data_IF_431647382014
#
_entry.id   IF_431647382014
#
_cell.length_a   1.000
_cell.length_b   1.000
_cell.length_c   1.000
_cell.angle_alpha   90.00
_cell.angle_beta   90.00
_cell.angle_gamma   90.00
#
_symmetry.space_group_name_H-M   'P 1'
#
loop_
_entity.id
_entity.type
_entity.pdbx_description
1 polymer ?
#
# COMPACT_ATOMS: atom_id res chain seq x y z
N UNK A 1 35.02 5.09 0.97
CA UNK A 1 34.04 5.96 1.00
C UNK A 1 33.22 5.10 1.31
N UNK A 2 32.74 4.51 2.32
CA UNK A 2 31.95 4.45 3.02
C UNK A 2 30.87 5.28 3.97
N UNK A 3 29.56 5.78 2.92
CA UNK A 3 28.83 6.57 3.92
C UNK A 3 27.86 5.63 4.31
N UNK A 4 28.13 5.58 6.21
CA UNK A 4 27.33 4.74 6.79
C UNK A 4 26.19 5.56 7.19
N UNK A 5 25.16 6.05 6.53
CA UNK A 5 24.40 6.75 6.83
C UNK A 5 23.20 6.33 8.58
N UNK A 6 24.27 6.85 9.56
CA UNK A 6 23.24 6.76 10.39
C UNK A 6 22.43 7.93 10.93
N UNK A 7 20.97 7.33 10.77
CA UNK A 7 19.51 8.44 10.97
C UNK A 7 19.76 9.00 12.29
N UNK A 8 19.61 10.29 12.88
CA UNK A 8 19.72 10.77 13.79
C UNK A 8 18.47 10.44 14.73
N UNK A 9 18.61 11.02 15.49
CA UNK A 9 16.98 10.32 16.86
C UNK A 9 15.93 11.40 16.67
N UNK A 10 16.39 12.56 15.88
CA UNK A 10 14.93 13.62 15.66
C UNK A 10 14.47 12.97 14.33
N UNK A 11 15.19 12.86 13.35
CA UNK A 11 14.72 12.38 11.97
C UNK A 11 14.29 11.00 12.22
N UNK A 12 14.38 10.26 13.06
CA UNK A 12 13.62 8.76 13.38
C UNK A 12 12.33 9.08 14.17
N UNK A 13 12.19 10.25 14.87
CA UNK A 13 10.98 10.50 15.30
C UNK A 13 9.90 11.64 14.48
N UNK A 14 10.48 12.59 13.56
CA UNK A 14 9.88 12.22 12.23
C UNK A 14 9.14 11.72 11.59
N UNK A 15 10.05 10.48 11.03
CA UNK A 15 9.41 9.49 10.41
C UNK A 15 8.02 8.35 11.04
N UNK A 16 8.74 8.51 12.95
CA UNK A 16 7.37 7.98 13.59
C UNK A 16 6.41 8.67 13.34
N UNK A 17 6.42 10.08 13.69
CA UNK A 17 5.23 10.40 13.51
C UNK A 17 4.22 11.06 12.58
N UNK A 18 4.97 10.63 11.03
CA UNK A 18 4.71 10.86 9.78
C UNK A 18 2.90 10.42 9.80
N UNK A 19 2.08 10.53 9.27
CA UNK A 19 0.67 10.37 9.01
C UNK A 19 0.65 9.56 7.84
N UNK A 20 0.49 8.37 8.08
CA UNK A 20 0.39 6.85 7.35
C UNK A 20 -1.45 6.41 7.16
N UNK A 21 -1.62 6.24 5.90
CA UNK A 21 -3.08 5.80 5.57
C UNK A 21 -2.90 4.35 5.42
N UNK A 22 -3.02 3.74 5.72
CA UNK A 22 -3.61 2.37 5.25
C UNK A 22 -4.60 1.88 4.58
N UNK A 23 -4.66 1.61 3.11
CA UNK A 23 -5.64 1.21 2.68
C UNK A 23 -5.83 -0.23 2.28
N UNK A 24 -6.99 -0.96 2.23
CA UNK A 24 -7.35 -2.36 2.25
C UNK A 24 -7.57 -1.81 0.56
N UNK A 25 -7.27 -2.85 -0.24
CA UNK A 25 -6.92 -2.79 -1.58
C UNK A 25 -8.03 -3.93 -2.24
N UNK A 26 -8.17 -4.57 -1.59
CA UNK A 26 -9.01 -6.61 -1.85
C UNK A 26 -9.07 -6.64 -0.68
N UNK A 27 -10.04 -7.80 -0.32
CA UNK A 27 -10.28 -8.97 0.70
C UNK A 27 -9.76 -10.62 -0.44
N UNK A 28 -9.32 -10.44 -1.40
CA UNK A 28 -8.60 -11.52 -2.42
C UNK A 28 -7.58 -11.77 -1.50
N UNK A 29 -6.79 -13.18 -1.73
CA UNK A 29 -5.36 -13.11 -1.95
C UNK A 29 -5.11 -14.60 -2.59
N UNK A 30 -4.29 -14.68 -3.57
CA UNK A 30 -3.95 -15.75 -3.95
C UNK A 30 -2.88 -16.92 -3.23
N UNK A 31 -3.50 -16.24 -1.75
CA UNK A 31 -1.96 -17.15 -0.74
C UNK A 31 -2.70 -17.48 0.55
N UNK A 32 -2.80 -18.41 1.23
CA UNK A 32 -3.61 -19.03 2.33
C UNK A 32 -2.34 -19.36 3.14
N UNK A 33 -1.83 -18.16 4.24
CA UNK A 33 -0.81 -18.42 5.12
C UNK A 33 -1.55 -18.93 6.58
N UNK A 34 -1.27 -19.54 7.04
CA UNK A 34 -1.38 -20.22 8.30
C UNK A 34 -1.06 -19.61 9.74
N UNK A 35 -0.54 -18.20 9.48
CA UNK A 35 -0.63 -17.04 10.78
C UNK A 35 -1.14 -16.07 9.71
N UNK A 36 -2.07 -15.99 8.88
CA UNK A 36 -2.82 -14.77 8.72
C UNK A 36 -3.79 -13.97 9.05
N UNK A 37 -3.51 -12.70 9.83
CA UNK A 37 -4.30 -11.90 10.29
C UNK A 37 -5.80 -11.97 9.90
N UNK A 38 -5.74 -11.67 8.83
CA UNK A 38 -6.72 -11.34 8.02
C UNK A 38 -7.92 -12.86 7.52
N UNK A 39 -7.55 -13.60 7.71
CA UNK A 39 -7.81 -15.04 7.04
C UNK A 39 -9.30 -15.13 7.32
N UNK A 40 -10.19 -14.79 8.54
CA UNK A 40 -11.41 -15.27 8.98
C UNK A 40 -12.09 -14.01 8.13
N UNK A 41 -11.77 -12.79 7.22
CA UNK A 41 -12.35 -11.48 6.64
C UNK A 41 -11.98 -11.82 4.73
N UNK A 42 -10.98 -13.09 4.77
CA UNK A 42 -10.74 -13.00 3.23
C UNK A 42 -12.56 -13.23 2.71
N UNK A 43 -12.86 -12.88 1.79
CA UNK A 43 -14.00 -13.01 1.49
C UNK A 43 -13.97 -13.12 -0.73
N UNK A 44 -12.98 -12.92 -0.89
CA UNK A 44 -12.41 -12.49 -2.40
C UNK A 44 -12.96 -11.68 -3.00
N UNK A 45 -13.39 -10.51 -2.46
CA UNK A 45 -13.73 -9.24 -2.81
C UNK A 45 -12.77 -8.09 -3.42
N UNK A 46 -12.78 -7.69 -4.56
CA UNK A 46 -12.32 -6.64 -5.03
C UNK A 46 -13.03 -4.87 -4.73
N UNK A 47 -12.27 -4.19 -3.94
CA UNK A 47 -12.79 -3.38 -3.76
C UNK A 47 -12.81 -2.36 -5.02
N UNK A 48 -13.81 -1.44 -5.43
CA UNK A 48 -13.85 -0.73 -7.06
C UNK A 48 -13.24 0.36 -6.68
N UNK A 49 -12.49 0.25 -7.98
CA UNK A 49 -11.49 1.69 -7.99
C UNK A 49 -11.63 2.71 -7.88
N UNK A 50 -12.85 3.34 -7.94
CA UNK A 50 -13.59 4.58 -7.78
C UNK A 50 -13.21 4.89 -6.45
N UNK A 51 -14.23 4.01 -5.36
CA UNK A 51 -14.25 3.77 -4.10
C UNK A 51 -12.32 3.87 -3.42
N UNK A 52 -11.34 3.11 -4.20
CA UNK A 52 -10.50 3.44 -4.07
C UNK A 52 -9.79 4.60 -3.87
N UNK A 53 -10.00 5.14 -4.94
CA UNK A 53 -9.64 6.95 -5.44
C UNK A 53 -10.57 7.75 -4.54
N UNK A 54 -11.20 7.76 -4.22
CA UNK A 54 -12.05 8.67 -3.08
C UNK A 54 -11.08 8.46 -1.95
N UNK A 55 -10.93 7.13 -1.42
CA UNK A 55 -10.22 7.12 -0.09
C UNK A 55 -9.43 7.98 -0.16
N UNK A 56 -8.06 7.52 -1.11
CA UNK A 56 -6.62 7.96 -1.48
C UNK A 56 -7.03 9.56 -1.46
N UNK A 57 -7.83 9.85 -2.39
CA UNK A 57 -7.89 11.60 -2.36
C UNK A 57 -8.02 12.48 -0.79
N UNK A 58 -9.01 11.84 -0.39
CA UNK A 58 -9.41 11.99 1.27
C UNK A 58 -8.22 12.36 2.03
N UNK A 59 -7.47 10.84 2.37
CA UNK A 59 -6.47 10.90 2.85
C UNK A 59 -5.38 12.10 2.63
N UNK A 60 -4.90 12.37 0.88
CA UNK A 60 -4.42 13.17 0.76
C UNK A 60 -4.74 14.54 1.27
N UNK A 61 -6.21 15.12 0.88
CA UNK A 61 -6.66 15.87 1.95
C UNK A 61 -6.54 15.99 3.09
N UNK A 62 -6.78 14.99 3.99
CA UNK A 62 -6.18 15.08 5.68
C UNK A 62 -5.16 15.35 5.95
N UNK A 63 -4.28 15.67 4.80
CA UNK A 63 -2.90 15.57 5.65
C UNK A 63 -1.56 14.17 5.96
N UNK A 64 -2.14 13.03 4.94
CA UNK A 64 -1.74 11.56 4.94
C UNK A 64 -0.57 12.55 3.66
N UNK A 65 0.85 12.11 3.78
CA UNK A 65 1.63 11.83 2.91
C UNK A 65 2.43 10.41 2.85
N UNK A 66 2.26 9.37 3.82
CA UNK A 66 2.53 8.39 3.41
C UNK A 66 1.07 7.33 2.88
N UNK A 67 0.76 6.71 2.12
CA UNK A 67 0.22 5.72 1.30
C UNK A 67 0.82 4.53 1.52
N UNK A 68 0.09 3.22 2.41
CA UNK A 68 0.35 1.92 2.54
C UNK A 68 -0.78 1.03 1.58
N UNK A 69 -0.72 0.11 0.69
CA UNK A 69 -1.38 -0.49 -0.36
C UNK A 69 -1.15 -1.84 0.14
N UNK A 70 -2.09 -2.36 0.92
CA UNK A 70 -2.37 -3.49 1.56
C UNK A 70 -4.01 -4.30 1.21
N UNK A 71 -4.00 -5.20 1.80
CA UNK A 71 -5.57 -5.94 1.72
C UNK A 71 -4.98 -7.57 2.04
N UNK A 72 -6.12 -8.74 0.87
CA UNK A 72 -5.79 -9.69 1.22
C UNK A 72 -4.41 -9.91 0.42
N UNK A 73 -4.16 -9.99 -1.44
CA UNK A 73 -3.15 -9.30 -2.03
C UNK A 73 -3.13 -8.17 -2.70
N UNK A 74 -2.65 -6.49 -2.24
CA UNK A 74 -3.35 -5.85 -3.45
C UNK A 74 -2.44 -6.24 -4.84
N UNK A 75 -1.74 -6.76 -5.19
CA UNK A 75 -0.64 -7.10 -6.79
C UNK A 75 -2.11 -7.68 -7.46
N UNK A 76 -2.75 -8.42 -6.69
CA UNK A 76 -4.26 -8.95 -8.08
C UNK A 76 -5.58 -8.06 -8.48
N UNK A 77 -5.26 -6.89 -7.46
CA UNK A 77 -6.13 -5.97 -7.95
C UNK A 77 -5.80 -5.05 -9.76
N UNK A 78 -6.95 -5.51 -10.40
CA UNK A 78 -6.53 -5.01 -11.56
C UNK A 78 -5.74 -3.23 -12.04
N UNK A 79 -6.38 -3.04 -11.21
CA UNK A 79 -5.74 -0.47 -11.29
C UNK A 79 -4.73 -1.09 -9.96
N UNK A 80 -4.15 -1.38 -9.85
CA UNK A 80 -3.02 -1.55 -8.19
C UNK A 80 -2.00 -0.65 -9.15
N UNK A 81 -1.55 -0.82 -10.35
CA UNK A 81 -0.71 0.40 -10.68
C UNK A 81 -0.94 1.84 -10.72
N UNK A 82 -2.26 1.88 -11.39
CA UNK A 82 -3.29 3.43 -12.10
C UNK A 82 -3.26 3.89 -10.70
N UNK A 83 -3.59 2.95 -9.30
CA UNK A 83 -3.80 3.45 -7.99
C UNK A 83 -2.58 4.13 -7.72
N UNK A 84 -1.41 3.64 -8.02
CA UNK A 84 0.20 4.20 -7.56
C UNK A 84 0.28 5.30 -7.97
N UNK A 85 0.18 5.07 -9.31
CA UNK A 85 -0.03 6.58 -10.24
C UNK A 85 -0.48 7.73 -9.67
N UNK A 86 -2.08 7.31 -9.64
CA UNK A 86 -3.10 8.51 -8.77
C UNK A 86 -2.85 9.00 -7.84
N UNK A 87 -1.95 7.85 -6.79
CA UNK A 87 -1.79 8.51 -5.45
C UNK A 87 0.02 9.44 -5.22
N UNK A 88 0.30 9.16 -6.25
CA UNK A 88 1.97 9.99 -6.88
C UNK A 88 1.42 11.49 -7.56
N UNK A 89 0.26 11.43 -8.57
CA UNK A 89 0.24 12.53 -8.53
C UNK A 89 -0.87 13.30 -7.54
N UNK A 90 -1.42 12.99 -6.64
CA UNK A 90 -1.85 13.78 -5.79
C UNK A 90 -1.04 14.47 -4.67
N UNK A 91 0.57 13.77 -5.09
CA UNK A 91 1.25 14.31 -4.19
C UNK A 91 1.85 13.26 -2.34
N UNK A 92 1.22 11.96 -2.60
CA UNK A 92 1.94 11.32 -1.45
C UNK A 92 3.57 11.32 -1.73
N UNK A 93 4.06 11.64 -0.57
CA UNK A 93 5.98 11.81 -0.65
C UNK A 93 6.13 9.68 -0.66
N UNK A 94 5.37 9.32 0.26
CA UNK A 94 5.90 7.77 0.13
C UNK A 94 5.03 6.77 0.39
N UNK A 95 5.08 5.84 -1.32
CA UNK A 95 4.15 5.46 -1.71
C UNK A 95 4.60 3.59 -0.87
N UNK A 96 4.10 2.72 -0.29
CA UNK A 96 4.28 1.89 -0.44
C UNK A 96 3.23 0.79 -0.29
N UNK A 97 3.63 -0.63 -0.73
CA UNK A 97 2.65 -1.86 -1.02
C UNK A 97 3.28 -3.14 -0.24
N UNK A 98 2.17 -3.51 0.48
CA UNK A 98 2.30 -4.96 0.94
C UNK A 98 1.98 -6.21 1.14
N UNK A 99 3.01 -6.89 0.00
CA UNK A 99 2.66 -8.00 -1.04
C UNK A 99 3.17 -9.19 -0.45
N UNK A 100 2.72 -10.12 -0.86
CA UNK A 100 3.53 -11.40 -1.19
C UNK A 100 4.30 -12.18 -2.10
N UNK A 101 4.16 -10.86 -3.31
CA UNK A 101 4.85 -11.08 -4.11
C UNK A 101 4.94 -11.76 -5.11
N UNK A 102 4.36 -12.97 -5.09
CA UNK A 102 3.71 -13.77 -6.10
C UNK A 102 3.38 -13.29 -7.26
N UNK A 103 2.69 -12.12 -7.34
CA UNK A 103 2.63 -11.54 -8.83
C UNK A 103 3.69 -11.19 -9.11
N UNK A 104 4.76 -10.54 -8.93
CA UNK A 104 6.07 -9.68 -9.65
C UNK A 104 6.66 -11.02 -10.33
N UNK A 105 6.26 -12.48 -10.45
CA UNK A 105 7.45 -13.49 -10.95
C UNK A 105 6.48 -13.49 -12.15
N UNK A 106 5.43 -12.72 -13.00
CA UNK A 106 4.84 -13.31 -13.88
C UNK A 106 5.45 -11.79 -14.84
N UNK A 107 5.82 -12.20 -16.17
CA UNK A 107 6.36 -11.12 -16.93
C UNK A 107 5.38 -10.26 -17.61
N UNK A 108 3.78 -10.86 -17.59
CA UNK A 108 2.75 -9.71 -17.91
C UNK A 108 2.73 -8.63 -16.79
N UNK A 109 3.08 -9.20 -15.57
CA UNK A 109 2.89 -8.09 -14.53
C UNK A 109 3.42 -6.34 -14.53
N UNK A 110 3.04 -5.85 -15.38
CA UNK A 110 3.23 -4.34 -15.55
C UNK A 110 2.21 -3.64 -16.24
#
# INVERSE_FOLDING_TARGET
MSLSMSINLFEREEIQNEKRFWLRTTRRCNNHCIFCHDSEIQNGELIKTDILRQEIRNARQNGYSRLILSGGEPTIHPDIINLIDYARRLGFDWIQIISNGRMFAYPDFT
#
